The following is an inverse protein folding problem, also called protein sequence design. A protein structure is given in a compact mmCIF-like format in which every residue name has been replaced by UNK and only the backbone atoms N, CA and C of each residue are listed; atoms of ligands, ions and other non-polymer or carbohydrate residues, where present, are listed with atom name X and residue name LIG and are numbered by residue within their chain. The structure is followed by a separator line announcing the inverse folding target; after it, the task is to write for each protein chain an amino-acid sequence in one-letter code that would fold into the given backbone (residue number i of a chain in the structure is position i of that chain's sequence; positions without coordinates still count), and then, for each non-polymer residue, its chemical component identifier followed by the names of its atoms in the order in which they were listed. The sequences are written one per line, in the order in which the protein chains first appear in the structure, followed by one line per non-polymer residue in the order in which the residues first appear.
data_IF_139789724163
#
_entry.id   IF_139789724163
#
_cell.length_a   1.000
_cell.length_b   1.000
_cell.length_c   1.000
_cell.angle_alpha   90.00
_cell.angle_beta   90.00
_cell.angle_gamma   90.00
#
_symmetry.space_group_name_H-M   'P 1'
#
loop_
_entity.id
_entity.type
_entity.pdbx_description
1 polymer ?
#
# COMPACT_ATOMS: atom_id res chain seq x y z
N UNK A 1 22.54 -7.14 4.06
CA UNK A 1 23.83 -6.47 4.04
C UNK A 1 24.55 -6.74 2.25
N UNK A 2 24.89 -8.21 1.64
CA UNK A 2 24.81 -8.18 0.79
C UNK A 2 24.04 -6.92 -0.60
N UNK A 3 22.59 -6.90 -0.88
CA UNK A 3 21.57 -6.41 -1.72
C UNK A 3 22.20 -4.98 -1.72
N UNK A 4 22.86 -4.16 -0.24
CA UNK A 4 23.38 -2.80 -0.53
C UNK A 4 24.89 -2.82 -1.43
N UNK A 5 25.20 -4.21 -1.52
CA UNK A 5 26.55 -3.71 -2.40
C UNK A 5 26.89 -3.06 -3.93
N UNK A 6 26.19 -2.53 -4.34
CA UNK A 6 25.44 -1.99 -5.35
C UNK A 6 26.61 -0.51 -5.45
N UNK A 7 26.64 -0.44 -6.86
CA UNK A 7 27.80 0.92 -7.03
C UNK A 7 27.04 2.21 -6.45
N UNK A 8 25.87 2.63 -6.49
CA UNK A 8 25.14 3.57 -5.78
C UNK A 8 24.46 2.99 -4.40
N UNK A 9 24.61 1.98 -3.82
CA UNK A 9 24.12 1.95 -2.68
C UNK A 9 22.57 1.75 -2.50
N UNK A 10 22.07 1.53 -3.54
CA UNK A 10 20.63 1.36 -3.79
C UNK A 10 20.76 -0.32 -3.62
N UNK A 11 20.08 -1.05 -2.73
CA UNK A 11 19.94 -1.96 -2.72
C UNK A 11 19.50 -2.85 -4.03
N UNK A 12 20.19 -3.88 -4.40
CA UNK A 12 19.50 -4.73 -5.39
C UNK A 12 18.71 -5.94 -5.09
N UNK A 13 17.34 -6.18 -5.77
CA UNK A 13 16.48 -7.04 -5.26
C UNK A 13 16.98 -8.60 -4.79
N UNK A 14 17.14 -8.97 -5.63
CA UNK A 14 17.77 -10.50 -5.69
C UNK A 14 18.95 -10.78 -4.95
N UNK A 15 19.05 -11.94 -3.63
CA UNK A 15 20.12 -12.42 -2.79
C UNK A 15 20.25 -13.82 -2.66
N UNK A 16 21.80 -14.01 -3.35
CA UNK A 16 22.08 -15.36 -3.38
C UNK A 16 22.52 -15.63 -1.75
N UNK A 17 21.57 -16.31 -0.67
CA UNK A 17 22.33 -16.56 0.56
C UNK A 17 23.17 -17.27 0.97
N UNK A 18 23.43 -18.41 -0.44
CA UNK A 18 24.69 -19.22 0.20
C UNK A 18 26.07 -18.58 -0.66
N UNK A 19 26.07 -17.49 -1.74
CA UNK A 19 27.30 -17.19 -2.36
C UNK A 19 27.33 -15.88 -1.46
N UNK A 20 26.41 -15.03 -0.67
CA UNK A 20 26.35 -13.85 -0.03
C UNK A 20 26.52 -12.66 -1.61
N UNK A 21 26.03 -13.22 -2.48
CA UNK A 21 26.29 -12.17 -3.77
C UNK A 21 25.12 -11.23 -3.82
N UNK A 22 24.73 -10.15 -4.51
CA UNK A 22 23.28 -9.53 -4.79
C UNK A 22 23.06 -9.56 -6.05
N UNK A 23 21.88 -9.14 -7.03
CA UNK A 23 21.74 -8.47 -8.26
C UNK A 23 20.33 -8.08 -8.69
N UNK A 24 20.86 -7.52 -9.33
CA UNK A 24 19.19 -7.33 -10.12
C UNK A 24 18.17 -8.32 -10.56
N UNK A 25 16.68 -8.25 -10.49
CA UNK A 25 16.00 -9.74 -10.63
C UNK A 25 16.63 -9.92 -12.32
N UNK A 26 16.11 -10.79 -12.72
CA UNK A 26 16.26 -11.36 -13.75
C UNK A 26 15.24 -10.74 -15.20
N UNK A 27 14.59 -10.26 -14.79
CA UNK A 27 13.42 -9.52 -15.48
C UNK A 27 13.20 -8.19 -15.56
N UNK A 28 14.15 -7.51 -14.74
CA UNK A 28 14.29 -5.73 -15.16
C UNK A 28 16.11 -5.82 -14.21
N UNK A 29 16.95 -4.74 -14.89
CA UNK A 29 18.29 -4.31 -14.32
C UNK A 29 17.86 -3.28 -13.31
N UNK A 30 16.19 -2.52 -12.72
CA UNK A 30 16.17 -2.17 -12.04
C UNK A 30 15.26 -2.51 -10.72
N UNK A 31 15.67 -2.30 -9.20
CA UNK A 31 15.20 -2.27 -8.60
C UNK A 31 13.57 -1.40 -8.24
N UNK A 32 12.85 -1.73 -7.64
CA UNK A 32 11.74 -1.55 -7.62
C UNK A 32 11.84 -0.05 -6.43
N UNK A 33 11.02 0.77 -6.70
CA UNK A 33 10.86 2.03 -5.60
C UNK A 33 10.29 1.41 -3.74
N UNK A 34 9.35 0.90 -4.07
CA UNK A 34 8.66 0.18 -2.76
C UNK A 34 9.90 -0.47 -2.34
N UNK A 35 10.40 -2.15 -2.80
CA UNK A 35 11.67 -2.66 -2.63
C UNK A 35 12.43 -2.05 -1.52
N UNK A 36 13.27 -0.81 -2.30
CA UNK A 36 14.03 -0.05 -1.90
C UNK A 36 14.02 1.17 -0.61
N UNK A 37 12.64 1.12 -0.46
CA UNK A 37 12.40 1.92 0.35
C UNK A 37 11.23 1.51 1.75
N UNK A 38 11.20 -0.12 1.55
CA UNK A 38 10.46 -0.47 3.06
C UNK A 38 11.45 -1.53 3.60
N UNK A 39 12.35 -1.23 3.81
CA UNK A 39 13.06 -2.23 4.46
C UNK A 39 13.92 -1.47 5.59
N UNK A 40 13.47 -0.06 6.14
CA UNK A 40 14.44 1.03 7.08
C UNK A 40 13.93 0.51 8.08
N UNK A 41 12.19 0.62 8.67
CA UNK A 41 12.27 0.06 9.84
C UNK A 41 12.25 -1.34 10.80
N UNK A 42 12.41 -1.84 9.83
CA UNK A 42 12.93 -3.69 10.33
C UNK A 42 14.64 -3.72 10.34
N UNK A 43 15.41 -2.54 9.24
CA UNK A 43 16.88 -3.11 9.69
C UNK A 43 17.53 -1.51 10.82
N UNK A 44 16.35 -0.89 11.13
CA UNK A 44 16.30 0.28 12.08
C UNK A 44 16.45 -0.93 13.64
N UNK A 45 15.52 -1.89 13.17
CA UNK A 45 15.37 -2.77 14.64
C UNK A 45 16.00 -3.38 14.72
N UNK A 46 16.66 -4.58 13.48
CA UNK A 46 17.90 -5.29 13.46
C UNK A 46 19.00 -4.95 14.24
N UNK A 47 19.21 -3.37 13.93
CA UNK A 47 20.55 -3.17 14.28
C UNK A 47 20.28 -2.55 15.65
N UNK A 48 19.48 -2.70 16.37
CA UNK A 48 19.31 -2.23 18.06
C UNK A 48 19.35 -3.67 18.96
N UNK A 49 18.82 -4.27 17.91
CA UNK A 49 18.24 -5.69 18.60
C UNK A 49 19.55 -6.58 18.46
N UNK A 50 20.27 -6.39 17.29
CA UNK A 50 22.00 -7.41 17.43
C UNK A 50 22.98 -6.28 17.58
N UNK A 51 22.61 -5.20 18.28
CA UNK A 51 23.56 -4.02 19.00
C UNK A 51 24.81 -3.76 17.60
N UNK A 52 24.40 -3.52 16.11
CA UNK A 52 25.16 -3.33 15.23
C UNK A 52 24.80 -1.94 14.25
N UNK A 53 25.29 -0.83 14.37
CA UNK A 53 24.76 -0.03 13.73
C UNK A 53 24.55 0.03 12.35
N UNK A 54 25.39 -1.35 11.45
CA UNK A 54 25.66 -0.94 10.19
C UNK A 54 24.45 -1.84 9.62
N UNK A 55 23.26 -1.82 10.16
CA UNK A 55 21.93 -2.66 9.28
C UNK A 55 21.02 -1.46 9.36
N UNK A 56 20.88 -0.15 10.45
CA UNK A 56 20.56 0.94 10.68
C UNK A 56 20.93 1.86 9.22
N UNK A 57 22.34 2.04 9.56
CA UNK A 57 23.63 3.27 8.65
C UNK A 57 23.17 2.42 6.84
N UNK A 58 23.15 1.46 6.57
CA UNK A 58 22.55 0.88 5.24
C UNK A 58 21.44 1.49 4.47
N UNK A 59 20.37 1.36 5.38
CA UNK A 59 18.86 1.16 5.22
C UNK A 59 18.41 2.97 5.44
N UNK A 60 19.11 3.93 6.21
CA UNK A 60 19.01 5.25 6.19
C UNK A 60 20.05 5.69 5.07
N UNK A 61 20.78 5.53 4.76
CA UNK A 61 21.75 5.96 3.88
C UNK A 61 20.62 6.43 2.39
N UNK A 62 19.75 4.86 2.09
CA UNK A 62 18.96 4.57 0.89
C UNK A 62 18.26 5.83 0.76
N UNK A 63 17.55 5.99 2.37
CA UNK A 63 16.09 7.08 2.46
C UNK A 63 17.01 8.58 2.30
N UNK A 64 18.19 8.79 2.96
CA UNK A 64 18.60 10.27 2.72
C UNK A 64 18.99 10.26 0.92
N UNK A 65 19.50 9.15 0.61
CA UNK A 65 19.90 9.28 -0.92
C UNK A 65 18.33 9.56 -1.90
N UNK A 66 17.58 9.16 -1.57
CA UNK A 66 16.39 9.12 -2.59
C UNK A 66 16.07 10.49 -1.83
N UNK A 67 15.68 10.95 -0.71
CA UNK A 67 15.51 12.25 -0.52
C UNK A 67 16.02 13.25 -1.06
N UNK A 68 17.37 13.39 -1.50
CA UNK A 68 18.29 14.23 -2.55
C UNK A 68 17.98 14.38 -3.78
N UNK A 69 17.06 12.72 -4.08
CA UNK A 69 16.42 12.74 -5.93
C UNK A 69 15.55 13.80 -6.27
N UNK A 70 15.62 14.38 -7.16
CA UNK A 70 14.54 14.99 -7.80
C UNK A 70 13.41 14.17 -8.42
N UNK A 71 12.44 15.02 -7.39
CA UNK A 71 10.82 14.25 -7.45
C UNK A 71 9.63 15.06 -8.39
N UNK A 72 9.62 14.81 -8.43
CA UNK A 72 8.18 15.95 -9.80
C UNK A 72 6.92 15.60 -8.25
N UNK A 73 6.65 16.67 -7.63
CA UNK A 73 5.55 17.41 -7.07
C UNK A 73 5.57 16.00 -5.55
N UNK A 74 7.15 15.84 -5.60
CA UNK A 74 7.28 14.67 -4.34
C UNK A 74 6.55 13.38 -4.51
N UNK A 75 6.25 13.08 -5.78
CA UNK A 75 6.08 11.99 -6.36
C UNK A 75 7.19 10.55 -6.75
N UNK A 76 7.21 9.61 -6.83
CA UNK A 76 8.28 8.72 -7.47
C UNK A 76 7.94 7.98 -8.73
N UNK A 77 8.54 7.80 -9.59
CA UNK A 77 8.63 6.44 -10.48
C UNK A 77 8.60 4.98 -9.33
N UNK A 78 8.20 3.72 -10.23
CA UNK A 78 8.10 2.87 -9.64
C UNK A 78 9.41 1.79 -9.84
N UNK A 79 10.46 2.58 -10.42
CA UNK A 79 11.75 2.21 -10.54
C UNK A 79 12.90 3.24 -10.00
N UNK A 80 13.87 2.49 -9.36
CA UNK A 80 15.55 2.84 -9.81
C UNK A 80 16.32 2.28 -9.64
N UNK A 81 17.44 2.66 -10.52
CA UNK A 81 18.57 2.26 -10.91
C UNK A 81 19.42 1.94 -9.47
N UNK A 82 19.58 0.84 -9.35
CA UNK A 82 20.73 0.34 -8.38
C UNK A 82 22.23 1.02 -8.93
N UNK A 83 22.44 0.99 -10.33
CA UNK A 83 24.04 1.09 -10.76
C UNK A 83 24.17 2.71 -10.58
N UNK A 84 22.98 3.54 -10.75
CA UNK A 84 23.24 4.71 -11.03
C UNK A 84 22.77 5.81 -9.94
N UNK A 85 21.54 5.03 -9.39
CA UNK A 85 21.17 5.37 -8.17
C UNK A 85 20.14 6.62 -8.78
N UNK A 86 19.67 6.39 -9.63
CA UNK A 86 18.09 7.36 -10.70
C UNK A 86 17.18 6.79 -10.34
N UNK A 87 16.12 7.74 -10.50
CA UNK A 87 14.76 7.04 -10.89
C UNK A 87 14.98 6.88 -12.12
N UNK A 88 13.90 5.94 -13.00
CA UNK A 88 14.14 5.48 -14.11
C UNK A 88 12.92 6.78 -14.83
N UNK A 89 13.09 8.08 -15.57
CA UNK A 89 12.23 8.89 -15.57
C UNK A 89 10.85 9.12 -15.91
N UNK A 90 10.72 7.95 -16.54
CA UNK A 90 9.38 7.76 -17.89
C UNK A 90 8.84 6.46 -16.79
N UNK A 91 9.11 5.99 -15.58
CA UNK A 91 8.27 4.82 -15.24
C UNK A 91 6.62 5.57 -14.34
N UNK A 92 6.23 4.79 -14.40
CA UNK A 92 4.99 4.95 -13.93
C UNK A 92 5.19 5.23 -12.98
N UNK A 93 4.12 6.21 -12.07
CA UNK A 93 4.22 6.65 -10.89
C UNK A 93 2.46 6.24 -10.27
N UNK A 94 2.32 5.67 -9.27
CA UNK A 94 1.46 5.15 -8.95
C UNK A 94 1.85 5.22 -7.15
N UNK A 95 0.64 4.29 -6.42
CA UNK A 95 0.72 4.54 -5.12
C UNK A 95 -0.13 2.51 -5.24
N UNK A 96 -0.27 2.21 -5.92
CA UNK A 96 0.27 0.66 -6.56
C UNK A 96 1.36 -0.02 -6.21
N UNK A 97 1.29 -1.08 -6.76
CA UNK A 97 2.59 -2.15 -7.04
C UNK A 97 3.50 -1.37 -7.38
N UNK A 98 4.78 -1.68 -6.81
CA UNK A 98 5.89 -1.26 -6.69
C UNK A 98 6.47 0.43 -5.99
N UNK A 99 5.05 1.09 -6.00
CA UNK A 99 5.50 2.49 -5.60
C UNK A 99 4.97 2.81 -4.01
N UNK A 100 3.93 1.83 -4.27
CA UNK A 100 2.88 1.97 -2.33
C UNK A 100 4.06 2.51 -1.17
N UNK A 101 4.97 1.92 -0.80
CA UNK A 101 5.15 1.43 0.44
C UNK A 101 5.95 2.43 0.85
N UNK A 102 6.90 3.19 -0.48
CA UNK A 102 7.40 4.45 -0.27
C UNK A 102 6.71 5.08 0.80
N UNK A 103 5.36 5.60 0.07
CA UNK A 103 4.93 7.15 0.80
C UNK A 103 4.27 6.62 2.48
N UNK A 104 4.06 5.25 2.50
CA UNK A 104 3.60 4.37 3.64
C UNK A 104 4.72 4.62 5.13
N UNK A 105 5.99 4.54 4.35
CA UNK A 105 7.45 4.20 5.35
C UNK A 105 7.88 5.68 5.52
N UNK A 106 7.34 6.86 4.51
CA UNK A 106 8.06 8.12 5.16
C UNK A 106 7.39 8.56 6.17
N UNK A 107 5.82 8.30 6.64
CA UNK A 107 5.41 8.41 7.91
C UNK A 107 6.01 7.81 9.14
N UNK A 108 5.84 6.39 8.18
CA UNK A 108 6.28 5.26 9.54
C UNK A 108 7.42 5.26 10.05
N UNK A 109 8.75 5.48 9.24
CA UNK A 109 9.90 5.72 9.62
C UNK A 109 10.11 7.19 10.70
N UNK A 110 9.33 8.21 10.12
CA UNK A 110 9.28 9.57 11.26
C UNK A 110 8.88 9.44 12.73
N UNK A 111 7.26 8.50 12.62
CA UNK A 111 6.84 8.15 13.68
C UNK A 111 8.14 7.10 14.70
N UNK A 112 8.67 5.69 14.21
CA UNK A 112 9.57 5.43 14.68
C UNK A 112 11.04 5.67 15.45
N UNK A 113 11.15 6.83 14.53
CA UNK A 113 12.40 8.01 15.02
C UNK A 113 12.02 8.72 16.42
N UNK A 114 10.80 8.61 16.74
CA UNK A 114 10.18 9.01 17.99
C UNK A 114 10.35 10.63 17.15
N UNK A 115 9.97 11.23 16.02
CA UNK A 115 9.55 12.38 15.06
C UNK A 115 10.51 13.37 15.32
N UNK A 116 11.94 12.76 15.06
CA UNK A 116 13.58 13.05 15.04
C UNK A 116 14.32 13.57 13.86
N UNK A 117 13.80 12.72 12.65
CA UNK A 117 13.91 12.78 11.47
C UNK A 117 13.23 13.67 10.68
N UNK A 118 12.85 14.56 10.93
CA UNK A 118 12.44 15.97 9.75
C UNK A 118 12.46 15.78 8.43
N UNK A 119 13.35 15.52 7.68
CA UNK A 119 13.31 15.47 6.24
C UNK A 119 12.32 14.20 5.92
N UNK A 120 12.06 13.08 6.70
CA UNK A 120 10.91 12.42 5.94
C UNK A 120 9.69 12.62 6.46
N UNK A 121 9.43 13.68 7.31
CA UNK A 121 8.25 14.48 7.61
C UNK A 121 7.97 14.96 6.05
N UNK A 122 9.06 15.87 5.87
CA UNK A 122 8.72 16.97 4.56
C UNK A 122 8.73 15.87 3.53
N UNK A 123 9.18 14.94 3.18
CA UNK A 123 9.18 14.08 2.27
C UNK A 123 7.66 13.67 1.85
N UNK A 124 7.32 12.99 3.29
CA UNK A 124 5.48 12.52 3.22
C UNK A 124 4.85 13.84 2.83
N UNK A 125 5.00 14.60 3.61
CA UNK A 125 3.91 16.20 3.47
C UNK A 125 3.90 16.25 1.78
N UNK A 126 5.05 16.72 1.30
CA UNK A 126 5.11 17.06 -0.45
C UNK A 126 5.15 15.69 -0.92
N UNK A 127 5.03 14.37 -0.74
CA UNK A 127 4.59 13.47 -1.26
C UNK A 127 3.04 13.39 -1.29
N UNK A 128 2.56 13.44 -0.03
CA UNK A 128 1.01 13.58 0.08
C UNK A 128 0.30 14.47 -0.77
N UNK A 129 0.57 15.48 -0.56
CA UNK A 129 0.63 16.84 -1.23
C UNK A 129 0.33 16.59 -2.95
N UNK A 130 1.40 15.77 -3.20
CA UNK A 130 1.56 15.49 -4.74
C UNK A 130 0.27 14.76 -4.78
N UNK A 131 -0.01 13.26 -4.03
CA UNK A 131 -0.86 12.43 -3.96
C UNK A 131 -2.29 13.50 -4.38
N UNK A 132 -2.80 13.92 -3.27
CA UNK A 132 -3.76 15.00 -3.61
C UNK A 132 -4.19 15.60 -4.69
N UNK A 133 -3.47 16.45 -5.30
CA UNK A 133 -3.14 16.98 -6.00
C UNK A 133 -3.30 16.95 -7.63
N UNK A 134 -2.17 15.50 -7.86
CA UNK A 134 -2.39 15.31 -9.27
C UNK A 134 -2.92 13.69 -9.32
N UNK A 135 -3.09 12.66 -8.53
CA UNK A 135 -3.38 11.60 -8.22
C UNK A 135 -4.68 11.37 -8.05
N UNK A 136 -5.32 11.97 -6.92
CA UNK A 136 -6.82 12.13 -5.90
C UNK A 136 -7.52 12.64 -7.48
N UNK A 137 -8.54 11.61 -7.96
CA UNK A 137 -9.24 12.77 -8.52
C UNK A 137 -10.97 12.00 -8.09
N UNK A 138 -11.64 12.94 -8.91
CA UNK A 138 -13.11 12.04 -8.70
C UNK A 138 -14.26 11.58 -9.72
N UNK A 139 -14.67 10.13 -9.58
CA UNK A 139 -14.87 9.54 -10.74
C UNK A 139 -16.56 10.32 -10.76
N UNK A 140 -17.16 9.80 -11.74
CA UNK A 140 -18.66 9.90 -12.52
C UNK A 140 -19.10 8.73 -12.51
N UNK A 141 -20.60 9.25 -12.52
CA UNK A 141 -21.78 10.38 -11.75
C UNK A 141 -21.12 10.91 -10.36
N UNK A 142 -21.42 9.52 -9.41
CA UNK A 142 -21.09 10.20 -8.14
C UNK A 142 -20.27 10.72 -7.12
N UNK A 143 -19.16 10.91 -7.73
CA UNK A 143 -18.34 12.15 -7.52
C UNK A 143 -17.36 11.08 -6.24
N UNK A 144 -16.95 9.67 -6.22
CA UNK A 144 -16.30 9.18 -5.50
C UNK A 144 -14.58 9.63 -5.54
N UNK A 145 -13.98 9.78 -4.39
CA UNK A 145 -12.64 9.81 -4.41
C UNK A 145 -11.80 8.90 -4.82
N UNK A 146 -10.92 8.60 -5.62
CA UNK A 146 -9.82 7.71 -5.86
C UNK A 146 -8.51 8.51 -6.65
N UNK A 147 -7.18 7.19 -6.31
CA UNK A 147 -6.28 7.74 -6.41
C UNK A 147 -6.00 6.65 -7.85
N UNK A 148 -5.29 7.56 -8.75
CA UNK A 148 -4.85 6.94 -10.11
C UNK A 148 -4.09 7.34 -10.19
N UNK A 149 -3.28 6.80 -11.47
CA UNK A 149 -1.47 6.95 -11.76
C UNK A 149 -1.89 7.68 -12.70
N UNK A 150 -0.48 8.37 -13.04
CA UNK A 150 0.45 8.78 -14.21
C UNK A 150 1.48 7.59 -15.32
N UNK A 151 0.98 7.37 -16.35
CA UNK A 151 1.47 6.68 -17.35
C UNK A 151 2.49 6.91 -17.59
N UNK A 152 3.35 5.53 -17.92
CA UNK A 152 5.08 5.57 -18.14
C UNK A 152 4.84 6.45 -19.62
N UNK A 153 6.13 7.36 -19.74
CA UNK A 153 6.80 8.29 -20.72
C UNK A 153 5.28 9.48 -21.11
N UNK A 154 4.37 9.46 -20.75
CA UNK A 154 3.49 10.42 -21.13
C UNK A 154 3.27 11.29 -20.39
N UNK A 155 3.17 10.95 -18.57
CA UNK A 155 2.10 11.46 -17.42
C UNK A 155 1.06 11.45 -17.72
N UNK A 156 0.36 10.92 -18.61
CA UNK A 156 -1.33 10.83 -19.10
C UNK A 156 -1.45 10.42 -17.68
N UNK A 157 -2.58 11.10 -16.98
CA UNK A 157 -3.24 10.20 -16.22
C UNK A 157 -4.64 9.03 -16.29
N UNK A 158 -4.17 7.84 -15.83
CA UNK A 158 -4.75 6.70 -15.92
C UNK A 158 -6.26 6.40 -14.52
N UNK A 159 -7.29 6.86 -14.98
CA UNK A 159 -8.33 6.29 -13.48
C UNK A 159 -8.37 4.67 -13.22
N UNK A 160 -7.12 4.49 -13.09
CA UNK A 160 -7.16 2.86 -12.13
C UNK A 160 -6.30 2.92 -11.01
N UNK A 161 -7.36 2.25 -10.11
CA UNK A 161 -6.60 1.95 -8.69
C UNK A 161 -6.10 0.29 -8.48
N UNK A 162 -5.06 -0.02 -8.16
CA UNK A 162 -4.86 -1.29 -7.38
C UNK A 162 -5.11 -1.01 -6.36
N UNK A 163 -6.16 -2.75 -5.62
CA UNK A 163 -6.17 -2.95 -4.62
C UNK A 163 -5.72 -2.30 -3.23
N UNK A 164 -4.26 -2.39 -3.66
CA UNK A 164 -2.86 -2.24 -2.89
C UNK A 164 -3.09 -0.47 -2.74
N UNK A 165 -3.45 0.26 -3.03
CA UNK A 165 -3.63 1.87 -3.47
C UNK A 165 -4.74 1.91 -1.63
N UNK A 166 -5.46 1.04 -1.12
CA UNK A 166 -6.15 0.84 -0.02
C UNK A 166 -5.30 0.55 1.48
N UNK A 167 -4.54 0.72 1.38
CA UNK A 167 -3.31 0.98 2.82
C UNK A 167 -3.38 2.21 3.00
N UNK A 168 -3.17 3.52 1.70
CA UNK A 168 -3.20 5.00 2.09
C UNK A 168 -4.42 5.57 3.21
N UNK A 169 -6.18 5.52 3.40
CA UNK A 169 -6.65 5.87 4.26
C UNK A 169 -6.05 5.54 5.30
N UNK A 170 -5.51 4.11 6.05
CA UNK A 170 -5.07 4.16 7.27
C UNK A 170 -3.67 5.01 7.33
N UNK A 171 -2.69 5.21 6.46
CA UNK A 171 -1.16 6.16 6.69
C UNK A 171 -1.83 7.13 6.57
N UNK A 172 -3.21 7.79 5.78
CA UNK A 172 -3.48 9.55 6.43
C UNK A 172 -4.13 9.27 8.02
N UNK A 173 -5.04 8.51 8.05
CA UNK A 173 -5.43 8.46 9.64
C UNK A 173 -4.40 8.26 10.90
N UNK A 174 -3.49 8.07 10.57
CA UNK A 174 -1.94 7.35 11.16
C UNK A 174 -1.37 8.78 11.43
N UNK A 175 -1.42 9.76 10.14
CA UNK A 175 -0.99 11.34 10.09
C UNK A 175 -1.87 11.93 11.31
N UNK A 176 -2.68 12.28 10.91
CA UNK A 176 -3.73 13.04 11.34
C UNK A 176 -3.67 12.55 13.02
N UNK A 177 -3.72 11.59 12.91
CA UNK A 177 -3.74 11.04 14.70
C UNK A 177 -2.40 11.74 15.83
N UNK A 178 -1.07 11.91 14.77
CA UNK A 178 0.06 12.11 15.28
C UNK A 178 0.43 13.87 14.63
N UNK A 179 -1.08 14.45 14.49
CA UNK A 179 -1.16 16.21 14.19
C UNK A 179 -0.72 16.69 13.10
N UNK A 180 -0.89 15.65 11.82
CA UNK A 180 -0.83 16.48 10.41
C UNK A 180 -2.28 16.92 10.36
N UNK A 181 -2.27 17.53 8.88
CA UNK A 181 -3.65 18.52 9.06
C UNK A 181 -5.30 17.85 8.92
N UNK A 182 -6.04 18.12 9.04
CA UNK A 182 -7.36 17.57 8.97
C UNK A 182 -8.08 17.11 7.96
N UNK A 183 -7.02 17.90 6.67
CA UNK A 183 -7.96 17.21 5.38
C UNK A 183 -6.95 15.38 5.18
N UNK A 184 -5.87 15.01 6.19
CA UNK A 184 -5.57 13.91 6.08
C UNK A 184 -6.77 12.57 6.76
N UNK A 185 -7.58 12.93 7.59
CA UNK A 185 -9.05 12.32 8.06
C UNK A 185 -9.65 12.31 6.83
N UNK A 186 -10.32 13.79 6.51
CA UNK A 186 -11.08 13.84 5.38
C UNK A 186 -11.13 12.71 4.33
N UNK A 187 -9.85 13.38 3.34
CA UNK A 187 -9.15 12.49 2.46
C UNK A 187 -9.07 10.98 3.17
N UNK A 188 -8.93 10.54 4.05
CA UNK A 188 -9.33 9.15 4.18
C UNK A 188 -10.15 8.20 4.37
N UNK A 189 -11.54 9.31 4.71
CA UNK A 189 -12.67 8.49 5.05
C UNK A 189 -13.43 8.74 3.99
N UNK A 190 -12.91 9.73 2.95
CA UNK A 190 -13.85 9.61 1.33
C UNK A 190 -13.55 8.18 0.16
N UNK A 191 -11.75 8.17 0.88
CA UNK A 191 -11.08 7.16 -0.14
C UNK A 191 -11.17 5.42 0.65
N UNK A 192 -11.21 5.14 1.24
CA UNK A 192 -11.95 4.49 1.87
C UNK A 192 -12.92 4.00 1.63
N UNK A 193 -14.17 4.65 1.82
CA UNK A 193 -15.40 4.64 1.17
C UNK A 193 -15.34 3.74 -0.28
N UNK A 194 -14.83 4.69 -0.77
CA UNK A 194 -14.38 4.05 -2.05
C UNK A 194 -13.78 2.62 -2.01
N UNK A 195 -13.05 2.48 -1.41
CA UNK A 195 -12.32 1.07 -0.94
C UNK A 195 -13.39 0.33 -0.58
N UNK A 196 -14.35 0.53 0.10
CA UNK A 196 -15.00 0.01 0.30
C UNK A 196 -16.34 -1.29 -0.57
N UNK A 197 -16.33 0.74 -1.12
CA UNK A 197 -17.34 -0.28 -2.74
C UNK A 197 -16.64 -1.03 -3.80
N UNK A 198 -15.03 -0.86 -3.77
CA UNK A 198 -14.48 -2.23 -4.41
C UNK A 198 -15.09 -3.26 -4.09
N UNK A 199 -15.46 -3.60 -2.87
CA UNK A 199 -16.38 -5.18 -2.57
C UNK A 199 -17.67 -4.92 -2.87
N UNK A 200 -18.24 -3.81 -2.39
CA UNK A 200 -19.69 -4.28 -2.54
C UNK A 200 -20.27 -4.41 -3.78
N UNK A 201 -19.48 -3.63 -4.97
CA UNK A 201 -19.66 -4.13 -6.13
C UNK A 201 -20.54 -5.49 -7.05
N UNK A 202 -19.27 -6.37 -6.18
CA UNK A 202 -19.45 -7.31 -6.28
C UNK A 202 -19.99 -8.38 -5.47
N UNK A 203 -20.85 -9.30 -6.16
CA UNK A 203 -21.61 -10.41 -5.72
C UNK A 203 -20.73 -11.54 -4.31
N UNK A 204 -19.68 -11.63 -4.66
CA UNK A 204 -18.76 -12.16 -3.71
C UNK A 204 -18.31 -11.11 -2.27
N UNK A 205 -18.81 -10.36 -2.63
CA UNK A 205 -18.44 -8.96 -1.65
C UNK A 205 -16.90 -9.41 -1.26
N UNK A 206 -16.11 -9.27 -2.31
CA UNK A 206 -14.51 -9.53 -2.09
C UNK A 206 -13.95 -8.19 -3.28
N UNK A 207 -13.34 -7.51 -3.40
CA UNK A 207 -12.48 -6.42 -3.88
C UNK A 207 -11.63 -7.46 -4.72
N UNK A 208 -11.75 -7.04 -6.46
CA UNK A 208 -10.42 -7.70 -7.45
C UNK A 208 -9.28 -7.07 -7.13
N UNK A 209 -8.37 -7.45 -7.99
CA UNK A 209 -6.91 -6.89 -7.70
C UNK A 209 -6.80 -5.46 -8.60
N UNK A 210 -7.67 -4.52 -9.41
CA UNK A 210 -7.50 -3.70 -9.81
C UNK A 210 -8.92 -3.11 -10.74
N UNK A 211 -9.44 -2.01 -10.03
CA UNK A 211 -10.70 -1.08 -10.19
C UNK A 211 -9.67 0.03 -11.26
N UNK A 212 -10.96 0.16 -12.29
CA UNK A 212 -11.09 1.54 -13.06
C UNK A 212 -11.99 2.17 -12.70
N UNK A 213 -12.32 3.21 -12.74
CA UNK A 213 -12.94 4.05 -12.57
C UNK A 213 -13.65 5.39 -14.18
N UNK A 214 -14.52 5.34 -14.31
CA UNK A 214 -15.59 7.02 -14.93
C UNK A 214 -15.26 8.34 -14.55
N UNK A 215 -14.80 8.84 -15.26
CA UNK A 215 -14.49 10.10 -15.24
C UNK A 215 -15.38 11.20 -16.52
N UNK A 216 -16.01 12.44 -16.07
CA UNK A 216 -16.52 12.89 -17.03
C UNK A 216 -15.65 13.57 -18.55
N UNK A 217 -14.70 13.75 -18.23
CA UNK A 217 -13.37 14.14 -19.72
C UNK A 217 -12.26 12.90 -19.73
N UNK A 218 -12.78 11.87 -19.73
CA UNK A 218 -12.07 10.69 -19.99
C UNK A 218 -12.97 9.42 -20.45
N UNK A 219 -12.82 9.55 -21.76
CA UNK A 219 -13.82 8.45 -22.79
C UNK A 219 -13.22 7.30 -21.82
N UNK A 220 -13.98 6.24 -21.32
CA UNK A 220 -14.21 5.34 -21.02
C UNK A 220 -13.73 4.03 -22.59
N UNK A 221 -13.17 3.06 -22.02
CA UNK A 221 -12.65 1.98 -23.35
C UNK A 221 -13.47 1.57 -24.23
N UNK A 222 -13.74 1.33 -25.44
CA UNK A 222 -15.54 0.99 -26.11
C UNK A 222 -15.72 -0.41 -25.75
N UNK A 223 -15.18 -1.31 -24.81
CA UNK A 223 -15.82 -2.33 -24.36
C UNK A 223 -15.67 -2.23 -22.75
N UNK A 224 -15.45 -1.21 -22.13
CA UNK A 224 -16.09 -1.23 -20.57
C UNK A 224 -16.88 -2.07 -20.37
N UNK A 225 -16.75 -3.27 -19.44
CA UNK A 225 -17.97 -3.74 -18.74
C UNK A 225 -19.36 -2.78 -18.32
N UNK A 226 -19.97 -2.73 -18.57
CA UNK A 226 -21.29 -2.01 -18.19
C UNK A 226 -21.64 -2.48 -16.57
N UNK A 227 -21.19 -1.12 -15.43
CA UNK A 227 -21.17 -1.38 -14.24
C UNK A 227 -22.45 -2.02 -13.50
N UNK A 228 -22.55 -2.58 -13.13
CA UNK A 228 -23.70 -3.57 -12.10
C UNK A 228 -24.02 -2.96 -11.01
N UNK A 229 -23.38 -2.22 -9.94
CA UNK A 229 -23.68 -2.21 -8.58
C UNK A 229 -23.13 -0.75 -8.22
N UNK A 230 -21.82 -0.58 -8.66
CA UNK A 230 -21.19 0.72 -8.60
C UNK A 230 -21.51 1.66 -10.40
N UNK A 231 -22.19 2.91 -10.54
CA UNK A 231 -22.35 3.56 -11.53
C UNK A 231 -20.69 4.23 -11.98
N UNK A 232 -19.92 4.21 -11.16
CA UNK A 232 -18.67 5.17 -11.36
C UNK A 232 -17.49 3.74 -11.65
N UNK A 233 -17.67 2.91 -11.59
CA UNK A 233 -16.54 1.76 -11.93
C UNK A 233 -16.74 0.91 -12.67
N UNK A 234 -15.65 0.51 -13.30
CA UNK A 234 -15.53 -1.06 -13.72
C UNK A 234 -14.38 -2.20 -13.53
N UNK A 235 -14.48 -3.39 -13.56
CA UNK A 235 -13.25 -4.22 -13.21
C UNK A 235 -13.05 -4.98 -14.79
N UNK A 236 -12.22 -4.95 -15.38
CA UNK A 236 -11.37 -6.02 -16.33
C UNK A 236 -11.79 -7.10 -16.29
N UNK A 237 -11.80 -7.82 -17.12
CA UNK A 237 -11.48 -9.78 -17.03
C UNK A 237 -10.40 -10.08 -16.39
N UNK A 238 -9.47 -9.40 -16.65
CA UNK A 238 -7.79 -9.68 -16.42
C UNK A 238 -7.78 -8.85 -15.11
N UNK A 239 -8.45 -8.60 -14.54
CA UNK A 239 -8.06 -7.75 -12.98
C UNK A 239 -8.72 -7.95 -11.88
N UNK A 240 -9.93 -9.17 -12.47
CA UNK A 240 -11.08 -9.32 -11.33
C UNK A 240 -11.08 -10.64 -10.68
N UNK A 241 -9.68 -11.19 -10.57
CA UNK A 241 -9.06 -12.04 -9.52
C UNK A 241 -8.70 -11.14 -8.31
N UNK A 242 -8.84 -12.00 -7.39
CA UNK A 242 -8.58 -11.24 -5.84
C UNK A 242 -7.65 -12.47 -4.87
N UNK A 243 -6.52 -12.01 -4.74
CA UNK A 243 -5.50 -12.89 -4.05
C UNK A 243 -5.58 -12.54 -2.90
N UNK A 244 -6.74 -11.82 -1.67
CA UNK A 244 -7.33 -11.74 -0.38
C UNK A 244 -6.58 -11.19 -0.01
N UNK A 245 -5.87 -9.93 -0.51
CA UNK A 245 -5.51 -8.87 0.03
C UNK A 245 -5.81 -8.12 1.74
N UNK A 246 -4.41 -7.42 2.07
CA UNK A 246 -4.73 -6.98 3.21
C UNK A 246 -5.10 -5.55 3.31
N UNK A 247 -4.80 -4.68 2.18
CA UNK A 247 -4.51 -3.42 2.60
C UNK A 247 -6.03 -2.40 2.83
N UNK A 248 -6.86 -2.82 2.47
CA UNK A 248 -8.27 -2.05 2.86
C UNK A 248 -8.65 -2.66 4.21
N UNK A 249 -8.26 -3.84 4.90
CA UNK A 249 -8.62 -4.51 6.25
C UNK A 249 -7.58 -4.00 7.01
N UNK A 250 -6.63 -3.37 6.45
CA UNK A 250 -5.43 -2.73 7.30
C UNK A 250 -6.25 -1.23 7.69
N UNK A 251 -6.29 -1.02 6.78
CA UNK A 251 -6.99 0.78 6.84
C UNK A 251 -7.90 1.01 7.70
N UNK A 252 -9.31 -0.41 7.80
CA UNK A 252 -10.12 -0.12 8.79
C UNK A 252 -9.44 -0.31 10.10
N UNK A 253 -8.49 -1.63 10.43
CA UNK A 253 -8.49 -1.44 11.68
C UNK A 253 -7.82 0.17 12.07
N UNK A 254 -7.05 0.94 11.17
CA UNK A 254 -6.32 1.94 11.54
C UNK A 254 -7.47 2.79 11.89
N UNK A 255 -8.68 3.29 10.51
CA UNK A 255 -10.00 3.74 10.92
C UNK A 255 -10.38 3.45 13.05
N UNK A 256 -10.71 2.30 12.94
CA UNK A 256 -11.43 2.12 14.44
C UNK A 256 -10.92 2.44 15.44
N UNK A 257 -9.41 2.16 15.38
CA UNK A 257 -8.26 2.55 16.39
C UNK A 257 -8.52 3.41 16.91
N UNK A 258 -8.29 4.61 15.67
CA UNK A 258 -8.34 6.10 15.92
C UNK A 258 -9.95 6.53 15.94
N UNK A 259 -10.50 6.41 15.54
CA UNK A 259 -12.00 7.15 15.54
C UNK A 259 -12.66 6.45 16.31
N UNK A 260 -13.09 5.15 16.59
CA UNK A 260 -13.92 4.36 17.59
C UNK A 260 -15.17 3.76 16.45
N UNK A 261 -15.20 4.61 15.34
CA UNK A 261 -16.53 4.20 14.62
C UNK A 261 -16.78 2.77 14.18
N UNK A 262 -17.66 2.12 14.88
CA UNK A 262 -18.42 0.90 14.53
C UNK A 262 -18.60 -0.02 13.18
N UNK A 263 -18.70 1.16 12.37
CA UNK A 263 -19.21 0.90 10.81
C UNK A 263 -17.70 0.28 10.06
N UNK A 264 -16.57 0.40 10.55
CA UNK A 264 -15.36 -0.05 9.91
C UNK A 264 -15.04 -1.58 10.41
N UNK A 265 -15.90 -1.85 11.46
CA UNK A 265 -16.33 -3.70 12.00
C UNK A 265 -17.05 -3.65 10.79
N UNK A 266 -18.38 -3.33 11.11
CA UNK A 266 -19.41 -3.72 10.02
C UNK A 266 -19.02 -4.10 8.49
N UNK A 267 -18.27 -3.77 8.09
CA UNK A 267 -17.41 -3.67 6.76
C UNK A 267 -16.45 -4.84 6.75
N UNK A 268 -15.58 -4.87 7.88
CA UNK A 268 -14.73 -5.76 8.01
C UNK A 268 -15.62 -7.60 8.06
N UNK A 269 -16.44 -7.60 8.90
CA UNK A 269 -17.08 -8.42 8.73
C UNK A 269 -18.30 -9.20 7.96
N UNK A 270 -18.21 -7.91 6.79
CA UNK A 270 -18.90 -8.61 5.36
C UNK A 270 -17.97 -8.76 4.47
N UNK A 271 -16.92 -8.35 4.50
CA UNK A 271 -15.40 -8.82 3.72
C UNK A 271 -15.05 -10.38 4.11
N UNK A 272 -15.03 -10.46 5.72
CA UNK A 272 -15.17 -11.92 6.50
C UNK A 272 -15.75 -12.79 5.95
N UNK A 273 -17.34 -12.71 5.79
CA UNK A 273 -18.20 -13.15 5.45
C UNK A 273 -18.17 -13.52 3.86
N UNK A 274 -17.69 -13.06 3.54
CA UNK A 274 -17.05 -12.96 2.01
C UNK A 274 -15.85 -13.95 2.00
N UNK A 275 -14.92 -14.47 2.81
CA UNK A 275 -13.76 -15.01 2.77
C UNK A 275 -14.36 -16.38 2.91
N UNK A 276 -14.95 -16.64 4.07
CA UNK A 276 -15.61 -18.06 4.74
C UNK A 276 -16.76 -18.35 3.56
N UNK A 277 -17.23 -17.63 2.70
CA UNK A 277 -18.25 -18.46 2.13
C UNK A 277 -17.62 -18.71 -0.14
N UNK A 278 -16.71 -18.28 0.23
CA UNK A 278 -16.03 -18.38 -1.64
C UNK A 278 -14.65 -18.71 -1.56
N UNK A 279 -13.83 -18.08 -0.71
CA UNK A 279 -12.29 -18.54 -0.58
C UNK A 279 -12.34 -19.42 0.62
N UNK A 280 -12.88 -20.14 1.48
CA UNK A 280 -12.40 -21.20 2.22
C UNK A 280 -12.46 -22.66 1.39
N UNK A 281 -11.45 -23.36 1.89
CA UNK A 281 -10.96 -24.55 1.29
C UNK A 281 -10.74 -25.63 2.72
N UNK A 282 -10.94 -26.96 2.59
CA UNK A 282 -10.41 -28.41 3.70
C UNK A 282 -9.45 -27.46 4.91
N UNK A 283 -8.46 -27.13 3.83
CA UNK A 283 -6.92 -27.20 4.79
C UNK A 283 -6.40 -25.64 4.66
N UNK A 284 -6.98 -24.29 4.60
CA UNK A 284 -7.19 -23.38 4.55
C UNK A 284 -7.93 -22.68 3.41
N UNK A 285 -7.02 -21.28 2.93
CA UNK A 285 -7.78 -20.28 2.31
C UNK A 285 -7.31 -20.43 0.58
N UNK A 286 -7.84 -19.70 -0.09
CA UNK A 286 -7.38 -19.51 -1.42
C UNK A 286 -8.08 -18.28 -2.25
N UNK A 287 -7.09 -17.77 -2.95
CA UNK A 287 -6.90 -17.03 -4.15
C UNK A 287 -8.68 -17.33 -5.05
N UNK A 288 -8.83 -15.97 -5.77
CA UNK A 288 -10.53 -16.61 -6.33
C UNK A 288 -10.27 -15.51 -7.87
N UNK A 289 -10.09 -16.75 -8.73
CA UNK A 289 -10.12 -16.22 -10.07
C UNK A 289 -10.89 -15.12 -10.87
N UNK A 290 -12.23 -14.90 -10.25
CA UNK A 290 -13.22 -14.04 -10.52
C UNK A 290 -14.18 -13.51 -9.77
N UNK A 291 -13.90 -12.61 -8.98
CA UNK A 291 -14.97 -11.67 -7.99
C UNK A 291 -16.39 -11.47 -8.43
N UNK A 292 -16.49 -11.43 -9.82
CA UNK A 292 -17.66 -10.68 -10.57
C UNK A 292 -19.20 -12.15 -10.69
N UNK A 293 -18.89 -13.05 -10.17
CA UNK A 293 -19.16 -14.30 -10.50
C UNK A 293 -19.66 -14.70 -8.95
N UNK A 294 -20.92 -15.44 -9.27
CA UNK A 294 -21.55 -15.82 -7.49
C UNK A 294 -20.74 -16.93 -7.41
N UNK A 295 -20.17 -17.63 -8.33
CA UNK A 295 -19.63 -19.27 -8.39
C UNK A 295 -18.23 -19.35 -8.34
N UNK A 296 -17.26 -18.34 -7.75
CA UNK A 296 -16.07 -18.06 -8.37
C UNK A 296 -14.63 -19.38 -8.68
N UNK A 297 -14.14 -19.47 -9.56
CA UNK A 297 -13.54 -20.56 -9.53
C UNK A 297 -12.03 -20.26 -8.41
N UNK A 298 -11.88 -21.19 -7.62
CA UNK A 298 -10.81 -21.11 -6.53
C UNK A 298 -9.51 -21.85 -7.40
N UNK A 299 -8.43 -20.57 -7.43
CA UNK A 299 -7.15 -20.96 -7.99
C UNK A 299 -6.13 -22.14 -7.28
N UNK A 300 -6.70 -22.60 -5.96
CA UNK A 300 -5.53 -23.38 -4.89
C UNK A 300 -3.87 -22.64 -4.59
N UNK A 301 -4.53 -21.35 -4.43
CA UNK A 301 -2.78 -20.72 -3.58
C UNK A 301 -3.48 -19.73 -2.91
N UNK A 302 -2.57 -20.14 -1.53
CA UNK A 302 -3.03 -18.79 -0.80
C UNK A 302 -1.83 -18.12 -0.32
N UNK A 303 -1.50 -17.12 -0.60
CA UNK A 303 -0.57 -15.96 0.02
C UNK A 303 -0.33 -16.19 0.81
N UNK A 304 1.12 -15.50 1.85
CA UNK A 304 1.21 -15.85 3.20
C UNK A 304 0.59 -14.62 4.07
N UNK A 305 0.79 -13.19 2.76
CA UNK A 305 0.02 -12.16 3.90
C UNK A 305 -1.59 -12.38 4.18
N UNK A 306 -2.46 -13.33 3.42
CA UNK A 306 -3.14 -13.82 3.88
C UNK A 306 -3.85 -13.89 5.42
N UNK A 307 -2.76 -14.97 5.88
CA UNK A 307 -2.56 -14.94 7.59
C UNK A 307 -1.96 -14.44 8.01
N UNK A 308 -0.65 -14.04 7.70
CA UNK A 308 0.34 -12.76 7.99
C UNK A 308 -0.24 -11.09 8.47
N UNK A 309 -1.22 -10.55 8.05
CA UNK A 309 -1.49 -9.59 7.38
C UNK A 309 -3.06 -9.20 7.08
N UNK A 310 -4.30 -9.99 6.05
CA UNK A 310 -5.41 -10.20 6.32
C UNK A 310 -6.16 -10.30 7.50
N UNK A 311 -5.82 -11.73 7.90
CA UNK A 311 -6.37 -12.63 9.07
C UNK A 311 -6.20 -11.56 10.68
N UNK A 312 -5.00 -10.68 10.52
CA UNK A 312 -4.36 -10.47 11.96
C UNK A 312 -5.26 -8.95 11.62
N UNK A 313 -5.15 -8.18 10.82
CA UNK A 313 -5.95 -7.02 10.95
C UNK A 313 -7.63 -7.06 11.23
N UNK A 314 -8.07 -8.51 11.08
CA UNK A 314 -9.21 -8.60 11.07
C UNK A 314 -9.87 -8.99 12.58
N UNK A 315 -8.26 -9.80 13.05
CA UNK A 315 -8.18 -10.35 14.32
C UNK A 315 -8.37 -8.71 15.57
N UNK A 316 -7.67 -8.36 14.84
CA UNK A 316 -7.62 -7.09 15.81
C UNK A 316 -8.35 -5.99 15.62
N UNK A 317 -9.06 -6.11 14.54
CA UNK A 317 -10.63 -5.05 13.79
C UNK A 317 -11.68 -5.57 14.87
N UNK A 318 -11.43 -6.64 15.33
CA UNK A 318 -12.53 -7.72 16.10
C UNK A 318 -12.20 -8.02 17.78
N UNK A 319 -11.15 -7.07 18.39
CA UNK A 319 -10.78 -7.36 19.48
C UNK A 319 -11.74 -6.93 20.40
N UNK A 320 -11.80 -7.46 21.30
CA UNK A 320 -12.27 -6.83 22.85
C UNK A 320 -11.43 -5.49 23.49
N UNK A 321 -10.34 -5.65 23.31
CA UNK A 321 -9.60 -4.00 22.70
C UNK A 321 -9.00 -3.34 21.97
N UNK A 322 -9.69 -2.77 21.69
CA UNK A 322 -9.32 -2.06 20.48
C UNK A 322 -8.06 -1.07 20.52
N UNK A 323 -7.25 -1.02 21.72
CA UNK A 323 -5.99 -0.80 21.65
C UNK A 323 -4.79 -1.90 22.20
N UNK A 324 -5.46 -3.20 21.86
CA UNK A 324 -4.31 -4.39 21.42
C UNK A 324 -2.99 -4.49 21.09
N UNK A 325 -2.82 -3.35 20.30
CA UNK A 325 -1.74 -2.79 19.55
C UNK A 325 -1.50 -0.99 20.17
N UNK A 326 -0.78 -0.48 21.14
CA UNK A 326 -1.04 1.27 21.35
C UNK A 326 -0.09 1.85 20.57
N UNK A 327 -0.52 2.51 19.59
CA UNK A 327 0.09 3.04 18.42
C UNK A 327 0.91 4.09 18.54
N UNK A 328 0.88 4.75 19.89
CA UNK A 328 2.19 5.33 20.79
C UNK A 328 2.97 4.94 20.75
N UNK A 329 3.41 3.85 21.43
CA UNK A 329 4.16 2.72 21.43
C UNK A 329 5.15 1.75 20.37
N UNK A 330 4.20 1.35 19.29
CA UNK A 330 4.75 0.50 17.84
C UNK A 330 4.01 1.68 16.64
N UNK A 331 4.93 1.03 15.87
CA UNK A 331 4.77 1.19 14.23
C UNK A 331 4.25 0.23 13.56
N UNK A 332 3.39 0.06 12.62
CA UNK A 332 3.25 -1.60 12.43
C UNK A 332 3.91 -1.51 10.59
N UNK A 333 5.23 -2.00 10.57
CA UNK A 333 5.85 -2.52 9.53
C UNK A 333 4.23 -2.61 8.26
N UNK A 334 4.74 -2.35 7.04
CA UNK A 334 4.02 -3.18 5.68
C UNK A 334 3.76 -4.81 5.87
N UNK A 335 4.39 -5.70 6.63
CA UNK A 335 4.02 -6.82 6.68
C UNK A 335 2.84 -7.06 8.31
N UNK A 336 2.25 -5.82 8.64
CA UNK A 336 1.94 -6.41 10.01
C UNK A 336 2.98 -6.57 11.14
N UNK A 337 3.73 -6.04 11.18
CA UNK A 337 4.59 -6.51 12.28
C UNK A 337 4.56 -5.21 13.33
N UNK A 338 4.38 -5.40 14.21
CA UNK A 338 4.48 -4.47 15.61
C UNK A 338 6.30 -3.85 15.55
N UNK A 339 6.91 -2.83 15.60
CA UNK A 339 8.19 -2.19 15.99
C UNK A 339 7.97 -1.41 16.49
N UNK A 340 9.04 -1.54 17.51
CA UNK A 340 8.57 -0.19 18.71
C UNK A 340 9.19 1.22 18.02
N UNK A 341 8.45 2.30 18.84
CA UNK A 341 8.45 3.59 18.14
C UNK A 341 9.91 4.21 19.37
N UNK A 342 10.65 4.80 19.00
CA UNK A 342 12.07 5.22 20.11
C UNK A 342 11.86 6.64 20.56
N UNK A 343 11.37 6.60 21.78
CA UNK A 343 11.80 7.98 22.66
C UNK A 343 13.12 7.67 22.49
N UNK A 344 13.65 9.41 22.60
CA UNK A 344 14.71 9.22 22.65
C UNK A 344 14.83 10.51 24.33
#
# INVERSE_FOLDING_TARGET
MAAFSSPSGIPYSDVNLGERTAHAPEWSHYSTTAEVTTVQLEFRELARASNNPGFEDAAAAVSEKIHHLPKKHGLVPIFINPNTGHFLPHATITLGARGDSYYEYLLKQWLQTGKTVNYLLDDYMTAIEGVRNFLAKRSSPNKHLFIGELSAGSEAFNPKMDHLTCFLPGTLALGHANGLPDWHMTMAEELLYTCYLTYAAHPTFLAPEITHFYMDNIAAPKNAPQASVAEDMYTKAADSHSLLRPEFVESLWYMYQITGNTTYQDWGWQIYQGFEKYAKVPNGYTSLANVKVEKPVQRDMMESFFLSETLKYLYLLFSDDRFTIDLNKYVINSEAHPLPIHKN
#
